data_IF_036336986658
#
_entry.id   IF_036336986658
#
_cell.length_a   1.000
_cell.length_b   1.000
_cell.length_c   1.000
_cell.angle_alpha   90.00
_cell.angle_beta   90.00
_cell.angle_gamma   90.00
#
_symmetry.space_group_name_H-M   'P 1'
#
loop_
_entity.id
_entity.type
_entity.pdbx_description
1 polymer ?
#
# COMPACT_ATOMS: atom_id res chain seq x y z
N UNK A 1 -10.22 -9.96 14.26
CA UNK A 1 -9.46 -9.37 13.00
C UNK A 1 -8.18 -10.02 12.60
N UNK A 2 -7.54 -10.46 12.09
CA UNK A 2 -6.18 -11.36 11.55
C UNK A 2 -6.33 -11.40 9.63
N UNK A 3 -4.95 -10.44 8.95
CA UNK A 3 -3.99 -10.71 7.84
C UNK A 3 -3.29 -10.99 7.54
N UNK A 4 -3.23 -12.24 6.61
CA UNK A 4 -1.98 -13.03 6.32
C UNK A 4 -1.27 -12.59 5.29
N UNK A 5 -0.13 -12.90 5.25
CA UNK A 5 0.34 -12.97 3.43
C UNK A 5 -0.25 -13.14 2.30
N UNK A 6 -0.97 -11.91 1.23
CA UNK A 6 -1.22 -12.73 -0.12
C UNK A 6 -2.85 -12.75 0.15
N UNK A 7 -3.02 -12.34 1.68
CA UNK A 7 -4.96 -12.01 2.22
C UNK A 7 -5.26 -10.48 1.20
N UNK A 8 -5.71 -10.40 0.63
CA UNK A 8 -6.66 -9.27 -0.47
C UNK A 8 -7.72 -9.40 -0.21
N UNK A 9 -8.19 -8.05 0.84
CA UNK A 9 -9.04 -7.68 1.92
C UNK A 9 -9.88 -6.74 1.25
N UNK A 10 -11.35 -6.51 0.96
CA UNK A 10 -12.55 -6.08 0.44
C UNK A 10 -12.63 -5.26 1.84
N UNK A 11 -12.74 -4.61 2.65
CA UNK A 11 -13.66 -4.15 3.99
C UNK A 11 -14.53 -3.37 3.33
N UNK A 12 -15.95 -3.47 3.24
CA UNK A 12 -17.53 -2.93 2.90
C UNK A 12 -18.33 -3.08 4.29
N UNK A 13 -19.34 -1.87 4.09
CA UNK A 13 -20.05 -1.31 5.13
C UNK A 13 -20.65 -0.44 4.94
N UNK A 14 -21.82 0.29 5.34
CA UNK A 14 -22.41 0.98 5.48
C UNK A 14 -21.59 2.83 5.61
N UNK A 15 -21.94 3.75 5.01
CA UNK A 15 -21.14 4.98 5.50
C UNK A 15 -21.52 5.08 7.33
N UNK A 16 -20.70 5.63 7.67
CA UNK A 16 -21.02 5.59 9.51
C UNK A 16 -20.33 4.79 9.75
N UNK A 17 -20.21 3.37 9.52
CA UNK A 17 -20.40 1.90 10.32
C UNK A 17 -18.75 2.13 10.78
N UNK A 18 -17.83 3.01 10.39
CA UNK A 18 -16.46 2.89 11.48
C UNK A 18 -15.27 2.35 10.57
N UNK A 19 -15.32 2.42 8.98
CA UNK A 19 -14.35 1.76 8.22
C UNK A 19 -12.95 2.68 8.27
N UNK A 20 -13.11 3.58 8.26
CA UNK A 20 -12.04 4.52 8.27
C UNK A 20 -11.06 4.41 9.56
N UNK A 21 -12.49 4.31 10.96
CA UNK A 21 -11.88 4.28 12.37
C UNK A 21 -11.02 2.77 12.12
N UNK A 22 -11.95 2.40 11.80
CA UNK A 22 -10.82 0.69 11.78
C UNK A 22 -9.70 1.13 11.16
N UNK A 23 -9.42 1.78 9.93
CA UNK A 23 -8.28 1.80 9.73
C UNK A 23 -7.18 2.88 9.88
N UNK A 24 -7.69 3.51 11.05
CA UNK A 24 -7.09 4.41 11.87
C UNK A 24 -6.19 3.90 13.23
N UNK A 25 -7.39 2.78 13.45
CA UNK A 25 -6.49 1.99 14.90
C UNK A 25 -5.47 1.29 14.53
N UNK A 26 -5.80 0.50 13.43
CA UNK A 26 -4.86 -0.66 12.34
C UNK A 26 -3.69 -0.14 12.07
N UNK A 27 -3.43 1.81 11.97
CA UNK A 27 -1.86 2.18 11.98
C UNK A 27 -1.74 3.00 12.76
N UNK A 28 -2.14 2.86 14.02
CA UNK A 28 -2.06 3.49 14.89
C UNK A 28 -2.24 5.00 15.94
N UNK A 29 -3.31 5.61 14.52
CA UNK A 29 -3.26 6.90 14.64
C UNK A 29 -4.58 7.08 15.62
N UNK A 30 -5.65 6.05 15.79
CA UNK A 30 -6.22 5.93 17.10
C UNK A 30 -5.86 4.52 17.60
N UNK A 31 -5.86 5.30 19.08
CA UNK A 31 -5.92 4.25 20.07
C UNK A 31 -7.59 3.44 20.15
N UNK A 32 -7.23 1.19 20.16
CA UNK A 32 -8.54 1.07 20.91
C UNK A 32 -9.07 1.48 22.17
N UNK A 33 -10.36 1.15 22.62
CA UNK A 33 -10.39 1.57 23.74
C UNK A 33 -10.58 0.39 24.23
N UNK A 34 -10.69 -0.89 23.42
CA UNK A 34 -9.95 -2.21 23.97
C UNK A 34 -9.58 -2.78 23.04
N UNK A 35 -8.78 -3.88 23.61
CA UNK A 35 -7.56 -5.28 22.84
C UNK A 35 -6.65 -4.41 22.55
N UNK A 36 -6.04 -5.00 21.41
CA UNK A 36 -4.24 -4.11 20.88
C UNK A 36 -4.22 -4.65 19.21
N UNK A 37 -3.43 -3.70 18.88
CA UNK A 37 -3.34 -3.72 17.47
C UNK A 37 -1.52 -4.57 17.79
N UNK A 38 -1.36 -5.47 17.12
CA UNK A 38 0.48 -6.29 16.93
C UNK A 38 0.70 -6.78 15.78
N UNK A 39 1.37 -6.14 15.37
CA UNK A 39 2.01 -6.42 13.69
C UNK A 39 3.32 -7.63 13.90
N UNK A 40 3.47 -8.19 13.16
CA UNK A 40 4.38 -9.43 12.81
C UNK A 40 5.79 -8.25 13.15
N UNK A 41 7.17 -8.43 13.38
CA UNK A 41 8.86 -8.26 13.11
C UNK A 41 8.55 -7.66 11.88
N UNK A 42 9.65 -6.90 11.85
CA UNK A 42 9.69 -6.32 10.38
C UNK A 42 8.97 -5.71 9.12
N UNK A 43 7.49 -5.94 9.41
CA UNK A 43 6.79 -5.51 8.83
C UNK A 43 6.08 -4.11 8.45
N UNK A 44 6.36 -3.78 6.69
CA UNK A 44 6.22 -2.17 6.69
C UNK A 44 4.58 -2.22 6.56
N UNK A 45 4.07 -0.91 7.15
CA UNK A 45 2.80 -1.35 6.57
C UNK A 45 2.80 0.02 5.89
N UNK A 46 1.97 0.50 4.72
CA UNK A 46 1.66 1.31 3.89
C UNK A 46 0.28 1.85 3.59
N UNK A 47 -0.07 3.07 4.07
CA UNK A 47 -1.50 3.74 4.37
C UNK A 47 -1.35 4.87 3.26
N UNK A 48 -2.46 4.82 2.81
CA UNK A 48 -3.07 6.11 1.36
C UNK A 48 -3.32 6.95 2.75
N UNK A 49 -3.18 7.84 3.12
CA UNK A 49 -3.45 9.05 4.12
C UNK A 49 -3.61 10.07 3.52
N UNK A 50 -4.69 10.80 2.84
CA UNK A 50 -5.30 11.87 1.78
C UNK A 50 -4.78 13.19 2.79
N UNK A 51 -4.38 13.12 4.06
CA UNK A 51 -4.41 14.36 5.07
C UNK A 51 -2.69 14.40 5.64
N UNK A 52 -1.66 13.64 4.48
CA UNK A 52 -0.76 13.95 4.33
C UNK A 52 0.01 14.86 3.73
N UNK A 53 0.70 15.89 4.34
CA UNK A 53 1.08 17.00 4.07
C UNK A 53 2.78 16.82 3.46
N UNK A 54 2.17 17.54 2.27
CA UNK A 54 3.90 17.51 1.03
C UNK A 54 4.39 18.56 1.73
N UNK A 55 5.87 18.42 1.71
CA UNK A 55 6.94 19.44 1.82
C UNK A 55 6.88 20.97 0.82
N UNK A 56 6.63 22.16 1.30
CA UNK A 56 6.89 23.11 0.23
C UNK A 56 8.34 22.96 -0.74
N UNK A 57 8.46 23.02 -1.96
CA UNK A 57 9.68 22.81 -2.59
C UNK A 57 9.87 21.95 -3.08
N UNK A 58 9.30 20.75 -2.96
CA UNK A 58 9.73 19.52 -3.50
C UNK A 58 8.49 19.70 -4.55
N UNK A 59 9.03 19.03 -5.97
CA UNK A 59 8.31 18.18 -6.89
C UNK A 59 7.45 17.02 -7.02
N UNK A 60 6.96 16.61 -8.05
CA UNK A 60 6.44 15.48 -8.00
C UNK A 60 6.92 13.98 -7.96
N UNK A 61 8.07 14.29 -8.97
CA UNK A 61 9.13 13.76 -8.57
C UNK A 61 9.82 13.48 -7.43
N UNK A 62 10.50 14.29 -7.11
CA UNK A 62 11.08 14.33 -5.58
C UNK A 62 9.96 13.32 -4.31
N UNK A 63 8.91 13.54 -4.23
CA UNK A 63 7.99 12.63 -3.76
C UNK A 63 8.14 11.67 -4.14
N UNK A 64 7.90 10.97 -5.39
CA UNK A 64 8.38 9.34 -5.93
C UNK A 64 9.59 9.22 -5.86
N UNK A 65 10.70 9.61 -5.74
CA UNK A 65 11.84 9.48 -5.68
C UNK A 65 11.71 9.16 -3.81
N UNK A 66 11.07 9.45 -2.69
CA UNK A 66 11.29 9.45 -1.57
C UNK A 66 10.89 8.24 -1.25
N UNK A 67 10.07 7.57 -1.99
CA UNK A 67 9.97 6.12 -1.79
C UNK A 67 11.01 5.19 -1.86
N UNK A 68 12.47 5.65 -2.04
CA UNK A 68 13.43 4.95 -2.03
C UNK A 68 14.25 5.59 -1.21
N UNK A 69 14.28 6.36 -0.39
CA UNK A 69 15.38 7.83 -0.13
C UNK A 69 16.38 7.08 0.53
N UNK A 70 16.30 5.79 1.00
CA UNK A 70 17.27 4.69 1.57
C UNK A 70 18.39 4.33 0.55
N UNK A 71 17.88 4.12 -0.81
CA UNK A 71 18.38 3.79 -1.58
C UNK A 71 19.40 4.87 -2.24
N UNK A 72 18.95 6.14 -2.54
CA UNK A 72 19.54 7.44 -2.55
C UNK A 72 21.02 7.76 -1.80
N UNK A 73 20.22 7.58 -0.47
CA UNK A 73 21.34 7.78 0.62
C UNK A 73 22.55 6.73 0.79
N UNK A 74 22.44 5.52 0.35
CA UNK A 74 23.41 4.84 -0.14
C UNK A 74 24.51 4.78 -0.92
N UNK A 75 23.57 5.27 -2.15
CA UNK A 75 24.36 5.98 -3.39
C UNK A 75 25.37 7.61 -2.85
N UNK A 76 24.79 8.08 -2.05
CA UNK A 76 25.60 9.38 -1.84
C UNK A 76 26.81 9.21 -0.92
N UNK A 77 26.38 8.18 -0.03
CA UNK A 77 27.38 7.42 0.54
C UNK A 77 28.70 6.55 -0.27
N UNK A 78 28.12 6.21 -1.19
CA UNK A 78 29.31 5.58 -2.20
C UNK A 78 30.03 6.57 -2.85
N UNK A 79 29.41 7.78 -3.64
CA UNK A 79 30.19 8.60 -4.03
C UNK A 79 31.08 9.18 -2.70
N UNK A 80 30.96 9.44 -1.51
CA UNK A 80 31.67 9.87 -0.73
C UNK A 80 32.55 9.24 -0.05
N UNK A 81 32.37 7.77 0.04
CA UNK A 81 33.59 6.86 -0.27
C UNK A 81 34.54 6.91 -1.51
N UNK A 82 34.17 6.65 -2.08
CA UNK A 82 34.75 6.89 -3.63
C UNK A 82 35.91 8.23 -3.67
N UNK A 83 35.38 9.60 -3.08
CA UNK A 83 35.72 10.46 -3.01
C UNK A 83 37.09 10.52 -2.04
N UNK A 84 36.60 10.33 -1.02
CA UNK A 84 37.87 9.84 -0.28
C UNK A 84 38.81 8.95 -0.24
N UNK A 85 38.70 8.15 -1.22
CA UNK A 85 39.86 6.85 -1.53
C UNK A 85 40.76 7.38 -1.83
N UNK A 86 41.15 8.33 -2.37
CA UNK A 86 42.41 9.06 -2.55
C UNK A 86 43.49 10.06 -1.91
N UNK A 87 43.25 9.87 -0.25
CA UNK A 87 43.84 10.35 0.58
C UNK A 87 43.75 8.77 1.22
N UNK A 88 43.21 8.15 1.70
CA UNK A 88 42.81 6.93 2.71
C UNK A 88 44.75 6.00 2.49
N UNK A 89 44.85 5.58 4.17
CA UNK A 89 45.87 4.37 4.34
C UNK A 89 45.30 3.35 3.94
N UNK A 90 46.20 2.00 3.83
CA UNK A 90 45.96 0.68 3.00
C UNK A 90 44.85 0.20 3.74
N UNK A 91 44.98 0.17 5.37
CA UNK A 91 43.27 0.06 6.05
C UNK A 91 42.29 0.39 6.16
N UNK A 92 42.56 1.92 5.65
CA UNK A 92 41.43 2.67 5.76
C UNK A 92 40.49 1.89 4.60
N UNK A 93 41.33 2.07 3.10
CA UNK A 93 41.41 1.48 1.74
C UNK A 93 40.13 0.20 1.78
N UNK A 94 40.81 -0.93 2.52
CA UNK A 94 40.41 -1.98 2.78
C UNK A 94 38.52 -2.35 3.28
N UNK A 95 38.83 -1.30 4.01
CA UNK A 95 37.11 -0.96 4.70
C UNK A 95 36.00 -0.26 3.72
N UNK A 96 37.04 0.89 2.63
CA UNK A 96 36.08 1.53 2.15
C UNK A 96 35.46 0.47 0.71
N UNK A 97 36.65 -0.76 0.37
CA UNK A 97 36.30 -1.21 -0.86
C UNK A 97 35.54 -2.55 -0.44
N UNK A 98 35.39 -2.75 0.99
CA UNK A 98 34.27 -3.88 1.53
C UNK A 98 32.94 -3.44 1.58
N UNK A 99 32.96 -1.94 2.45
CA UNK A 99 31.61 -0.93 2.57
C UNK A 99 31.11 -0.98 1.04
N UNK A 100 31.72 -0.07 0.20
CA UNK A 100 31.59 -0.20 -1.09
C UNK A 100 30.76 -1.10 -1.96
N UNK A 101 31.48 -2.69 -1.49
CA UNK A 101 30.78 -3.93 -2.37
C UNK A 101 29.48 -4.14 -1.60
N UNK A 102 28.94 -3.80 -0.48
CA UNK A 102 28.31 -4.49 0.25
C UNK A 102 26.91 -2.98 0.22
N UNK A 103 27.10 -1.74 -0.26
CA UNK A 103 26.65 -0.87 -1.31
C UNK A 103 26.23 -1.32 -2.43
N UNK A 104 27.21 -1.37 -3.07
CA UNK A 104 26.92 -2.40 -4.28
C UNK A 104 25.84 -3.61 -4.55
N UNK A 105 26.02 -4.35 -3.88
CA UNK A 105 24.88 -5.85 -4.14
C UNK A 105 23.46 -5.42 -3.62
N UNK A 106 23.61 -4.45 -2.38
CA UNK A 106 22.17 -4.20 -2.06
C UNK A 106 21.48 -3.29 -3.38
N UNK A 107 22.14 -2.46 -3.84
CA UNK A 107 21.88 -1.00 -4.76
C UNK A 107 21.26 -2.49 -6.36
N UNK A 108 21.93 -3.58 -6.38
CA UNK A 108 21.96 -4.29 -7.79
C UNK A 108 20.53 -4.76 -7.10
N UNK A 109 20.16 -5.73 -5.61
CA UNK A 109 19.37 -6.17 -4.99
C UNK A 109 18.06 -6.09 -5.21
N UNK A 110 17.80 -4.19 -5.24
CA UNK A 110 16.90 -3.80 -5.14
C UNK A 110 16.60 -2.92 -6.26
N UNK A 111 17.33 -3.03 -7.79
CA UNK A 111 17.05 -2.53 -8.85
C UNK A 111 17.59 -1.10 -9.17
N UNK A 112 18.19 -0.22 -8.26
CA UNK A 112 18.77 1.10 -8.13
C UNK A 112 18.50 1.60 -9.19
N UNK A 113 19.58 1.47 -10.68
CA UNK A 113 20.22 1.32 -11.81
C UNK A 113 18.39 1.92 -12.59
N UNK A 114 17.46 1.33 -12.48
CA UNK A 114 15.71 2.06 -12.98
C UNK A 114 14.90 1.93 -12.09
N UNK A 115 14.86 2.60 -10.72
CA UNK A 115 14.22 3.31 -10.36
C UNK A 115 13.55 4.62 -10.96
N UNK A 116 14.28 5.51 -11.75
CA UNK A 116 13.80 6.50 -12.40
C UNK A 116 13.04 6.18 -13.52
N UNK A 117 13.13 4.58 -14.19
CA UNK A 117 12.10 4.23 -15.32
C UNK A 117 11.14 3.74 -14.88
N UNK A 118 10.64 3.08 -13.26
CA UNK A 118 9.80 2.98 -12.61
C UNK A 118 8.76 4.31 -11.80
N UNK A 119 9.54 5.10 -11.50
CA UNK A 119 8.88 6.47 -11.30
C UNK A 119 7.87 6.91 -11.99
N UNK A 120 8.64 6.93 -13.70
CA UNK A 120 8.24 7.48 -15.38
C UNK A 120 6.75 6.22 -15.43
N UNK A 121 7.05 4.94 -15.33
CA UNK A 121 5.79 3.68 -15.47
C UNK A 121 5.04 4.21 -14.60
N UNK A 122 5.24 4.07 -13.06
CA UNK A 122 3.69 4.35 -12.24
C UNK A 122 3.03 5.91 -12.54
N UNK A 123 4.16 7.21 -12.77
CA UNK A 123 3.94 8.11 -13.37
C UNK A 123 3.00 8.26 -14.11
N UNK A 124 2.74 7.70 -15.23
CA UNK A 124 2.55 7.68 -16.59
C UNK A 124 0.91 6.92 -16.46
N UNK A 125 1.26 5.76 -15.56
CA UNK A 125 -0.29 4.99 -14.90
C UNK A 125 -0.85 5.64 -14.02
N UNK A 126 -0.51 6.58 -13.71
CA UNK A 126 -1.90 7.19 -13.04
C UNK A 126 -1.93 8.90 -13.45
N UNK A 127 -1.37 9.16 -14.65
CA UNK A 127 -1.58 10.69 -15.52
C UNK A 127 -0.77 11.37 -14.35
N UNK A 128 0.12 11.37 -13.74
CA UNK A 128 0.99 12.18 -13.44
C UNK A 128 2.30 13.00 -14.22
N UNK A 129 2.38 12.33 -15.75
CA UNK A 129 2.86 13.33 -16.49
C UNK A 129 2.06 14.50 -17.25
N UNK A 130 0.77 14.08 -17.23
CA UNK A 130 0.14 15.09 -17.81
C UNK A 130 -0.30 16.29 -16.69
N UNK A 131 0.60 16.24 -15.39
CA UNK A 131 0.35 17.19 -14.33
C UNK A 131 1.47 18.51 -14.47
N UNK A 132 2.50 17.05 -15.04
CA UNK A 132 3.89 17.23 -14.75
C UNK A 132 5.09 17.05 -13.87
N UNK A 133 6.15 16.08 -14.20
CA UNK A 133 6.54 15.45 -12.61
C UNK A 133 7.32 17.03 -11.91
N UNK A 134 7.76 17.50 -12.40
CA UNK A 134 9.03 18.88 -12.02
C UNK A 134 7.99 19.89 -11.13
N UNK A 135 6.51 19.82 -11.16
CA UNK A 135 5.57 20.36 -10.98
C UNK A 135 5.96 20.68 -9.08
N UNK A 136 5.66 22.06 -8.19
CA UNK A 136 5.83 21.84 -6.82
C UNK A 136 4.25 21.41 -6.51
N UNK A 137 4.49 20.62 -5.42
CA UNK A 137 3.43 19.63 -4.98
C UNK A 137 2.17 20.79 -3.89
N UNK A 138 3.25 21.85 -3.57
CA UNK A 138 1.80 22.76 -3.17
C UNK A 138 1.03 23.41 -4.23
N UNK A 139 1.20 23.37 -5.98
CA UNK A 139 0.34 23.70 -6.74
C UNK A 139 -0.95 22.64 -7.06
N UNK A 140 -0.75 21.50 -6.43
CA UNK A 140 -1.63 19.93 -6.79
C UNK A 140 -3.15 20.36 -5.99
N UNK A 141 -3.76 20.18 -6.52
CA UNK A 141 -5.04 20.16 -6.54
C UNK A 141 -5.43 18.90 -5.66
N UNK A 142 -6.25 18.65 -4.20
CA UNK A 142 -6.41 17.45 -3.75
C UNK A 142 -6.43 16.20 -4.35
N UNK A 143 -7.11 16.28 -4.82
CA UNK A 143 -6.95 14.97 -5.78
C UNK A 143 -5.70 14.57 -7.00
N UNK A 144 -5.39 15.92 -7.42
CA UNK A 144 -3.77 15.82 -7.64
C UNK A 144 -2.72 14.95 -6.80
N UNK A 145 -2.91 15.46 -5.62
CA UNK A 145 -1.92 15.30 -4.43
C UNK A 145 -2.12 13.58 -4.14
N UNK A 146 -3.73 13.26 -3.98
CA UNK A 146 -3.79 11.89 -3.63
C UNK A 146 -3.08 10.70 -4.45
N UNK A 147 -3.55 11.24 -5.86
CA UNK A 147 -2.77 10.23 -6.99
C UNK A 147 -1.27 10.31 -6.63
N UNK A 148 -0.33 11.54 -6.26
CA UNK A 148 0.86 11.74 -6.14
C UNK A 148 0.95 10.13 -5.09
N UNK A 149 0.38 10.88 -4.21
CA UNK A 149 0.67 9.95 -2.74
C UNK A 149 0.32 8.25 -2.86
N UNK A 150 -0.70 7.69 -3.25
CA UNK A 150 -0.71 6.60 -3.81
C UNK A 150 0.28 6.30 -4.95
N UNK A 151 0.97 7.10 -5.73
CA UNK A 151 1.89 6.09 -6.81
C UNK A 151 3.43 6.12 -5.61
N UNK A 152 3.76 6.95 -5.16
CA UNK A 152 4.29 6.93 -3.66
C UNK A 152 4.16 5.44 -2.88
N UNK A 153 3.15 5.04 -2.39
CA UNK A 153 2.82 4.40 -1.54
C UNK A 153 3.04 2.74 -2.60
N UNK A 154 2.40 3.09 -3.84
CA UNK A 154 2.59 1.67 -4.79
C UNK A 154 3.96 1.91 -5.49
N UNK A 155 5.18 2.43 -5.76
CA UNK A 155 6.52 2.21 -5.22
C UNK A 155 6.70 1.61 -4.01
N UNK A 156 6.71 2.40 -2.81
CA UNK A 156 7.24 1.20 -1.83
C UNK A 156 7.18 -0.07 -1.82
N UNK A 157 6.04 -0.63 -2.11
CA UNK A 157 5.89 -2.15 -2.23
C UNK A 157 5.76 -2.57 -0.82
N UNK A 158 4.82 -1.84 0.03
CA UNK A 158 4.84 -2.25 1.46
C UNK A 158 4.54 -3.86 1.68
N UNK A 159 4.76 -4.43 3.15
CA UNK A 159 4.67 -6.32 3.09
C UNK A 159 2.41 -5.58 3.37
N UNK A 160 2.26 -4.73 3.84
CA UNK A 160 0.38 -4.48 4.27
C UNK A 160 0.27 -3.16 3.23
N UNK A 161 -0.03 -3.25 2.27
CA UNK A 161 -1.15 -1.82 1.86
C UNK A 161 -2.38 -1.77 1.99
N UNK A 162 -2.73 -0.68 2.60
CA UNK A 162 -4.42 -0.17 3.61
C UNK A 162 -4.64 1.10 2.27
N UNK A 163 -5.50 0.58 1.46
CA UNK A 163 -6.39 1.74 0.41
C UNK A 163 -7.77 2.28 1.07
N UNK A 164 -7.71 3.10 1.60
CA UNK A 164 -9.01 3.81 2.05
C UNK A 164 -9.81 4.41 0.32
N UNK A 165 -10.34 4.27 -0.48
CA UNK A 165 -11.54 4.67 -1.72
C UNK A 165 -10.13 5.77 -2.84
N UNK A 166 -9.42 4.76 -3.34
CA UNK A 166 -8.05 4.85 -4.38
C UNK A 166 -8.35 5.08 -5.32
N UNK A 167 -10.09 4.62 -6.04
CA UNK A 167 -10.52 4.88 -7.15
C UNK A 167 -11.10 6.42 -7.13
N UNK A 168 -11.14 7.45 -6.38
CA UNK A 168 -12.15 8.22 -5.92
C UNK A 168 -11.71 9.78 -7.02
N UNK A 169 -10.25 9.67 -7.09
CA UNK A 169 -9.72 10.81 -7.98
C UNK A 169 -8.59 10.02 -9.65
N UNK A 170 -9.29 8.79 -9.65
CA UNK A 170 -8.68 8.26 -10.78
C UNK A 170 -9.91 8.13 -11.93
N UNK A 171 -9.40 8.32 -13.14
CA UNK A 171 -10.35 7.72 -14.58
C UNK A 171 -9.90 6.34 -14.79
N UNK A 172 -11.35 5.93 -15.55
CA UNK A 172 -11.38 4.98 -15.78
C UNK A 172 -10.02 3.93 -16.57
N UNK A 173 -9.23 4.88 -16.84
CA UNK A 173 -7.66 4.04 -17.51
C UNK A 173 -6.94 3.56 -16.72
N UNK A 174 -6.79 4.73 -15.39
CA UNK A 174 -6.24 4.68 -14.08
C UNK A 174 -6.89 3.93 -13.43
N UNK A 175 -7.77 3.94 -13.29
CA UNK A 175 -8.31 2.82 -12.29
C UNK A 175 -8.44 1.16 -12.86
N UNK A 176 -8.32 1.24 -14.17
CA UNK A 176 -7.54 -0.34 -15.20
C UNK A 176 -6.37 -0.60 -14.93
N UNK A 177 -5.80 0.05 -14.87
CA UNK A 177 -4.16 -0.23 -14.71
C UNK A 177 -3.89 -0.78 -13.04
N UNK A 178 -4.82 0.22 -11.94
CA UNK A 178 -4.39 -0.38 -10.80
C UNK A 178 -4.89 -1.15 -10.62
N UNK A 179 -6.20 -1.50 -10.89
CA UNK A 179 -6.93 -2.59 -10.86
C UNK A 179 -5.71 -4.25 -11.06
N UNK A 180 -5.31 -3.97 -12.35
CA UNK A 180 -3.85 -4.80 -12.60
C UNK A 180 -2.90 -5.40 -11.73
N UNK A 181 -2.11 -3.60 -10.97
CA UNK A 181 -1.23 -3.70 -10.25
C UNK A 181 -1.69 -4.98 -8.84
N UNK A 182 -3.29 -4.47 -8.51
CA UNK A 182 -3.36 -4.78 -6.94
C UNK A 182 -3.76 -6.50 -7.54
N UNK A 183 -4.17 -6.95 -8.81
CA UNK A 183 -4.41 -8.40 -8.92
C UNK A 183 -3.09 -9.36 -9.10
N UNK A 184 -2.37 -8.45 -9.01
CA UNK A 184 -0.64 -8.92 -9.29
C UNK A 184 0.19 -8.54 -8.00
N UNK A 185 -0.65 -8.43 -6.65
CA UNK A 185 0.02 -7.83 -5.65
C UNK A 185 0.02 -8.86 -4.80
N UNK A 186 1.40 -9.23 -4.96
CA UNK A 186 2.09 -10.57 -3.85
C UNK A 186 2.16 -10.55 -2.17
N UNK A 187 1.80 -9.69 -2.04
CA UNK A 187 1.91 -9.22 -0.74
C UNK A 187 0.38 -8.90 -0.07
N UNK A 188 -0.16 -8.12 1.58
CA UNK A 188 -1.52 -8.30 1.86
C UNK A 188 -1.61 -6.75 0.99
N UNK A 189 -3.00 -7.13 1.66
CA UNK A 189 -3.53 -5.11 1.43
C UNK A 189 -5.39 -5.16 1.66
N UNK A 190 -5.52 -4.37 2.26
CA UNK A 190 -7.19 -3.94 2.91
C UNK A 190 -7.42 -2.49 2.19
N UNK A 191 -8.63 -3.03 1.48
CA UNK A 191 -9.24 -1.89 0.56
C UNK A 191 -10.80 -1.73 1.28
N UNK A 192 -10.87 -0.35 0.96
CA UNK A 192 -11.94 0.07 1.20
C UNK A 192 -12.50 0.61 0.20
N UNK A 193 -13.48 0.34 -0.50
CA UNK A 193 -14.07 0.84 -1.90
C UNK A 193 -15.52 0.92 -2.21
N UNK A 194 -16.52 2.02 -2.57
CA UNK A 194 -17.29 1.83 -3.28
C UNK A 194 -17.95 1.04 -4.58
N UNK A 195 -16.89 1.23 -4.95
CA UNK A 195 -16.54 0.57 -6.85
C UNK A 195 -16.65 -1.60 -6.65
N UNK A 196 -17.93 -1.90 -6.52
CA UNK A 196 -18.12 -3.18 -5.91
C UNK A 196 -17.51 -4.11 -7.25
N UNK A 197 -17.64 -3.38 -8.70
CA UNK A 197 -16.64 -4.37 -9.97
C UNK A 197 -15.23 -4.24 -9.56
N UNK A 198 -14.74 -3.00 -8.91
CA UNK A 198 -13.49 -3.00 -9.33
C UNK A 198 -12.97 -4.15 -7.74
N UNK A 199 -13.55 -3.58 -6.42
CA UNK A 199 -13.63 -4.32 -5.53
C UNK A 199 -13.57 -6.08 -5.32
N UNK A 200 -14.32 -6.72 -6.38
CA UNK A 200 -15.02 -7.59 -6.72
C UNK A 200 -13.57 -8.30 -7.43
N UNK A 201 -12.95 -7.73 -8.16
CA UNK A 201 -11.76 -7.96 -9.11
C UNK A 201 -10.37 -8.33 -8.47
N UNK A 202 -10.52 -7.56 -7.32
CA UNK A 202 -9.10 -7.61 -6.89
C UNK A 202 -8.82 -8.30 -5.47
N UNK A 203 -9.96 -8.49 -4.67
CA UNK A 203 -9.99 -9.02 -3.74
C UNK A 203 -10.07 -11.20 -3.71
N UNK A 204 -9.73 -11.19 -2.34
CA UNK A 204 -9.90 -12.85 -2.18
C UNK A 204 -10.68 -13.08 -0.85
N UNK A 205 -10.93 -12.13 -0.20
CA UNK A 205 -11.91 -11.98 1.54
C UNK A 205 -12.88 -10.55 1.57
N UNK A 206 -13.58 -10.88 2.07
CA UNK A 206 -14.58 -9.70 2.39
C UNK A 206 -14.58 -9.66 3.74
N UNK A 207 -14.38 -8.30 4.63
CA UNK A 207 -15.33 -8.10 5.44
C UNK A 207 -16.40 -7.39 5.53
N UNK A 208 -17.07 -7.55 6.56
CA UNK A 208 -18.58 -6.85 6.13
C UNK A 208 -18.35 -6.42 7.75
N UNK A 209 -18.23 -4.92 8.17
CA UNK A 209 -18.61 -3.93 9.20
C UNK A 209 -20.05 -3.44 9.11
N UNK A 210 -20.48 -3.96 10.46
CA UNK A 210 -22.20 -3.56 10.45
C UNK A 210 -22.37 -3.63 11.66
N UNK A 211 -23.15 -2.76 12.80
CA UNK A 211 -23.67 -2.10 13.67
C UNK A 211 -22.15 -2.55 14.93
N UNK A 212 -20.77 -2.09 13.89
CA UNK A 212 -19.36 -1.80 14.47
C UNK A 212 -19.11 -3.43 15.19
N UNK A 213 -19.31 -4.44 14.60
CA UNK A 213 -19.31 -5.53 14.46
C UNK A 213 -18.79 -5.92 13.26
N UNK A 214 -17.33 -6.65 13.14
CA UNK A 214 -16.43 -7.07 12.07
C UNK A 214 -16.89 -8.47 10.88
N UNK A 215 -17.48 -8.83 10.30
CA UNK A 215 -18.05 -10.00 9.86
C UNK A 215 -16.68 -10.82 8.82
N UNK A 216 -16.86 -11.79 8.68
CA UNK A 216 -16.11 -12.51 7.54
C UNK A 216 -16.39 -13.12 6.67
N UNK A 217 -16.19 -12.94 5.38
CA UNK A 217 -16.95 -13.96 4.16
C UNK A 217 -16.25 -14.53 3.73
N UNK A 218 -15.62 -15.79 3.94
CA UNK A 218 -14.66 -16.20 2.56
C UNK A 218 -14.93 -17.17 1.40
N UNK A 219 -16.40 -18.03 1.80
CA UNK A 219 -16.66 -18.53 0.91
C UNK A 219 -17.91 -18.11 -0.66
N UNK A 220 -18.19 -17.72 -0.60
CA UNK A 220 -18.81 -16.28 -1.28
C UNK A 220 -18.06 -16.14 -2.38
N UNK A 221 -16.54 -15.60 -2.19
CA UNK A 221 -16.22 -15.36 -3.18
C UNK A 221 -15.21 -16.89 -3.84
N UNK A 222 -15.20 -17.87 -3.38
CA UNK A 222 -14.69 -18.90 -4.27
C UNK A 222 -15.85 -19.40 -5.02
N UNK A 223 -17.31 -19.28 -5.16
CA UNK A 223 -18.50 -19.95 -5.38
C UNK A 223 -18.90 -18.23 -6.68
N UNK A 224 -18.61 -17.67 -6.16
CA UNK A 224 -19.27 -16.40 -6.39
C UNK A 224 -18.48 -15.38 -7.56
N UNK A 225 -17.63 -15.88 -8.03
CA UNK A 225 -16.63 -15.27 -9.56
C UNK A 225 -17.46 -15.13 -10.87
N UNK A 226 -18.91 -16.32 -10.79
CA UNK A 226 -19.66 -15.87 -11.46
C UNK A 226 -20.90 -15.60 -11.52
N UNK A 227 -21.10 -14.56 -9.99
CA UNK A 227 -22.67 -14.64 -9.37
C UNK A 227 -22.24 -13.00 -9.14
N UNK A 228 -21.63 -12.95 -8.47
CA UNK A 228 -21.36 -10.95 -7.98
C UNK A 228 -21.84 -10.37 -9.43
N UNK A 229 -20.78 -10.51 -10.09
CA UNK A 229 -20.72 -9.72 -11.67
C UNK A 229 -22.33 -9.32 -12.01
N UNK A 230 -23.19 -9.41 -11.92
CA UNK A 230 -24.45 -9.79 -11.78
C UNK A 230 -25.54 -9.12 -10.89
N UNK A 231 -25.51 -8.87 -9.42
CA UNK A 231 -26.03 -8.33 -8.41
C UNK A 231 -25.65 -6.85 -8.28
N UNK A 232 -27.10 -6.15 -8.06
CA UNK A 232 -26.92 -4.61 -7.73
C UNK A 232 -26.20 -4.59 -6.59
N UNK A 233 -26.51 -3.13 -5.49
CA UNK A 233 -25.99 -3.24 -4.29
C UNK A 233 -26.54 -3.70 -3.17
N UNK A 234 -28.28 -3.43 -3.49
CA UNK A 234 -28.84 -4.20 -2.74
C UNK A 234 -29.27 -5.84 -2.73
N UNK A 235 -28.92 -6.43 -3.60
CA UNK A 235 -28.56 -8.04 -4.09
C UNK A 235 -27.31 -8.32 -3.04
N UNK A 236 -26.51 -7.60 -2.84
CA UNK A 236 -25.04 -7.71 -1.92
C UNK A 236 -25.44 -8.02 -0.91
N UNK A 237 -26.28 -6.68 -0.23
CA UNK A 237 -26.71 -6.46 0.95
C UNK A 237 -28.28 -7.93 1.44
N UNK A 238 -28.91 -8.37 0.76
CA UNK A 238 -29.92 -9.26 0.95
C UNK A 238 -28.85 -10.82 1.34
N UNK A 239 -27.76 -10.90 0.48
CA UNK A 239 -27.20 -12.00 0.57
C UNK A 239 -25.82 -11.83 1.80
N UNK A 240 -25.64 -10.69 2.26
CA UNK A 240 -25.11 -10.87 3.57
C UNK A 240 -25.86 -10.86 5.02
N UNK A 241 -27.10 -10.80 4.46
CA UNK A 241 -28.30 -10.78 5.75
C UNK A 241 -28.08 -12.38 5.98
N UNK A 242 -28.08 -13.38 5.36
CA UNK A 242 -28.20 -14.81 5.47
C UNK A 242 -27.71 -15.54 6.77
N UNK A 243 -26.82 -15.05 7.00
CA UNK A 243 -25.81 -15.55 8.52
C UNK A 243 -25.73 -14.94 9.39
N UNK A 244 -26.78 -14.56 10.41
CA UNK A 244 -26.40 -14.32 11.46
C UNK A 244 -26.35 -15.19 12.79
N UNK A 245 -24.85 -15.31 13.35
CA UNK A 245 -24.75 -15.91 14.25
C UNK A 245 -23.49 -16.11 14.89
N UNK A 246 -22.66 -15.83 14.60
CA UNK A 246 -21.35 -15.86 15.24
C UNK A 246 -20.81 -14.08 15.90
N UNK A 247 -20.71 -14.36 16.54
CA UNK A 247 -20.02 -12.78 17.77
C UNK A 247 -18.75 -13.10 17.66
N UNK A 248 -18.17 -12.45 16.57
CA UNK A 248 -16.45 -11.92 16.82
C UNK A 248 -15.87 -10.66 17.60
N UNK A 249 -15.54 -11.48 18.71
CA UNK A 249 -14.96 -10.40 19.60
C UNK A 249 -13.42 -10.28 18.90
N UNK A 250 -13.54 -8.70 18.73
CA UNK A 250 -12.28 -8.08 18.09
C UNK A 250 -11.07 -8.12 18.86
N UNK A 251 -10.53 -9.53 18.78
CA UNK A 251 -8.96 -9.81 18.96
C UNK A 251 -8.06 -9.32 17.83
N UNK A 252 -7.41 -8.30 17.56
CA UNK A 252 -6.76 -8.13 16.48
C UNK A 252 -5.77 -8.02 16.69
N UNK A 253 -5.28 -9.64 16.55
CA UNK A 253 -3.84 -10.37 16.22
C UNK A 253 -3.79 -10.07 14.98
N UNK A 254 -2.42 -9.22 14.47
CA UNK A 254 -1.86 -9.37 12.98
C UNK A 254 -0.86 -9.99 13.00
N UNK A 255 -0.73 -11.51 12.79
CA UNK A 255 0.22 -12.69 12.69
C UNK A 255 0.75 -12.51 11.27
N UNK A 256 1.46 -11.75 10.92
CA UNK A 256 2.68 -12.16 9.98
C UNK A 256 3.27 -13.71 9.65
N UNK A 257 3.41 -14.14 9.27
CA UNK A 257 4.37 -15.43 9.43
C UNK A 257 5.33 -15.38 8.04
N UNK A 258 6.27 -15.39 8.15
CA UNK A 258 7.28 -15.03 7.34
C UNK A 258 7.79 -16.65 6.21
N UNK A 259 7.01 -17.77 6.34
CA UNK A 259 7.75 -18.97 6.34
C UNK A 259 5.88 -19.51 5.89
N UNK A 260 5.76 -20.35 4.98
CA UNK A 260 4.95 -20.96 4.38
C UNK A 260 4.89 -22.19 5.28
N UNK A 261 4.20 -23.10 5.90
CA UNK A 261 4.04 -23.76 6.70
C UNK A 261 3.93 -24.76 5.85
N UNK A 262 4.51 -26.06 5.12
CA UNK A 262 4.05 -27.27 4.55
C UNK A 262 3.37 -28.30 4.94
#
# INVERSE_FOLDING_TARGET
FRLLKGEHIGLVGANGEGKSTFMNIITGKLMPDEGKVEWAKNVRVGYLDQHTVLEKGMTIRDVLKSAFSWLYEMEERMNTICDSMGDASEDELNQMMEELGVIQEMMDAHDFYILDSRIEEIGRALGLEEIGLERDVTELSGGQRTKVLLAKLLLEKPDILLLDEPTNYLDVEHITWLKRYLEEYENAFILISHDIPFLNSVVNLIYHMENKELNRYVELLKRGKQRLATLDNESIYELMSIKRGEKVTLSATLLFSPYPQA
#
